data_IF_153854626071
#
_entry.id   IF_153854626071
#
_cell.length_a   1.000
_cell.length_b   1.000
_cell.length_c   1.000
_cell.angle_alpha   90.00
_cell.angle_beta   90.00
_cell.angle_gamma   90.00
#
_symmetry.space_group_name_H-M   'P 1'
#
loop_
_entity.id
_entity.type
_entity.pdbx_description
1 polymer ?
#
# COMPACT_ATOMS: atom_id res chain seq x y z
N UNK A 1 0.58 -10.33 -6.15
CA UNK A 1 0.81 -9.86 -7.30
C UNK A 1 0.17 -10.88 -7.86
N UNK A 2 1.68 -12.01 -8.03
CA UNK A 2 1.12 -13.06 -9.14
C UNK A 2 -0.12 -13.99 -9.32
N UNK A 3 -0.60 -13.84 -7.89
CA UNK A 3 -2.69 -14.49 -7.83
C UNK A 3 -3.37 -13.31 -8.57
N UNK A 4 -3.17 -12.08 -8.23
CA UNK A 4 -4.23 -10.99 -9.02
C UNK A 4 -3.84 -11.43 -10.96
N UNK A 5 -2.49 -11.45 -11.26
CA UNK A 5 -2.11 -11.30 -12.34
C UNK A 5 -2.51 -13.17 -12.96
N UNK A 6 -2.64 -13.78 -12.04
CA UNK A 6 -3.13 -15.20 -12.59
C UNK A 6 -5.31 -14.84 -12.86
N UNK A 7 -5.26 -14.70 -11.94
CA UNK A 7 -6.90 -14.38 -12.12
C UNK A 7 -7.64 -13.18 -13.20
N UNK A 8 -6.43 -12.78 -13.78
CA UNK A 8 -6.65 -11.76 -14.45
C UNK A 8 -6.77 -10.24 -14.48
N UNK A 9 -6.54 -9.84 -12.82
CA UNK A 9 -6.56 -8.21 -12.35
C UNK A 9 -5.43 -7.89 -13.20
N UNK A 10 -6.02 -6.74 -13.44
CA UNK A 10 -5.28 -5.65 -13.76
C UNK A 10 -4.13 -5.17 -13.15
N UNK A 11 -2.65 -5.05 -12.85
CA UNK A 11 -1.96 -4.75 -12.32
C UNK A 11 -0.84 -3.88 -12.42
N UNK A 12 -1.02 -2.55 -11.57
CA UNK A 12 0.14 -1.65 -11.98
C UNK A 12 0.97 -1.07 -10.67
N UNK A 13 1.90 -0.67 -10.54
CA UNK A 13 3.27 -0.72 -9.80
C UNK A 13 3.69 0.39 -9.96
N UNK A 14 4.06 0.98 -8.79
CA UNK A 14 4.80 2.38 -8.90
C UNK A 14 6.24 2.62 -9.42
N UNK A 15 6.48 3.83 -10.55
CA UNK A 15 8.04 4.34 -10.25
C UNK A 15 8.02 5.58 -9.79
N UNK A 16 9.06 5.94 -8.73
CA UNK A 16 9.61 7.30 -8.52
C UNK A 16 10.17 7.82 -9.62
N UNK A 17 9.42 9.40 -9.78
CA UNK A 17 9.93 10.07 -10.61
C UNK A 17 11.02 10.66 -10.31
N UNK A 18 12.36 10.84 -11.19
CA UNK A 18 13.31 11.16 -10.71
C UNK A 18 13.25 12.34 -10.05
N UNK A 19 13.78 13.66 -9.29
CA UNK A 19 13.87 14.55 -8.46
C UNK A 19 12.70 15.13 -8.14
N UNK A 20 11.51 14.41 -7.83
CA UNK A 20 10.27 14.90 -7.67
C UNK A 20 9.91 13.98 -6.88
N UNK A 21 8.59 14.24 -5.93
CA UNK A 21 7.70 13.73 -4.89
C UNK A 21 6.46 12.71 -5.75
N UNK A 22 6.73 12.72 -6.76
CA UNK A 22 5.14 12.15 -7.75
C UNK A 22 5.64 10.46 -8.41
N UNK A 23 4.97 9.64 -7.92
CA UNK A 23 4.66 8.14 -8.57
C UNK A 23 4.27 8.30 -9.98
N UNK A 24 4.81 7.36 -10.99
CA UNK A 24 3.90 7.22 -11.86
C UNK A 24 3.43 5.63 -12.14
N UNK A 25 2.46 4.96 -12.38
CA UNK A 25 2.31 3.74 -12.12
C UNK A 25 1.92 3.12 -13.51
N UNK A 26 2.45 1.70 -14.02
CA UNK A 26 2.88 1.06 -15.02
C UNK A 26 2.39 -0.37 -14.67
N UNK A 27 1.37 -0.61 -15.92
CA UNK A 27 0.60 -2.01 -15.98
C UNK A 27 1.60 -2.81 -16.21
N UNK A 28 1.53 -3.96 -15.76
CA UNK A 28 2.31 -5.34 -15.59
C UNK A 28 1.93 -6.51 -15.89
N UNK A 29 2.31 -7.24 -16.42
CA UNK A 29 2.07 -8.60 -16.47
C UNK A 29 2.49 -10.02 -15.83
N UNK A 30 3.88 -9.64 -15.42
CA UNK A 30 4.77 -10.47 -15.18
C UNK A 30 5.78 -9.96 -14.20
N UNK A 31 5.94 -10.43 -12.88
CA UNK A 31 6.82 -9.84 -11.72
C UNK A 31 8.31 -9.58 -12.84
N UNK A 32 8.99 -10.37 -13.82
CA UNK A 32 9.80 -10.64 -14.16
C UNK A 32 10.34 -9.41 -15.25
N UNK A 33 9.34 -8.40 -15.11
CA UNK A 33 9.51 -7.36 -15.80
C UNK A 33 10.38 -6.08 -15.10
N UNK A 34 10.06 -5.89 -13.52
CA UNK A 34 10.55 -5.09 -12.71
C UNK A 34 12.15 -5.13 -12.95
N UNK A 35 12.82 -4.40 -12.59
CA UNK A 35 14.21 -4.06 -12.34
C UNK A 35 14.77 -3.16 -11.40
N UNK A 36 15.79 -2.97 -10.79
CA UNK A 36 16.14 -2.34 -9.41
C UNK A 36 16.33 -0.85 -10.09
N UNK A 37 15.20 -0.18 -9.15
CA UNK A 37 14.92 1.21 -9.18
C UNK A 37 15.72 2.40 -7.82
N UNK A 38 14.90 3.37 -7.49
CA UNK A 38 14.82 4.30 -6.53
C UNK A 38 15.24 3.16 -4.96
N UNK A 39 15.80 3.46 -4.43
CA UNK A 39 16.25 2.83 -3.04
C UNK A 39 16.35 1.12 -2.95
N UNK A 40 17.31 0.61 -3.88
CA UNK A 40 17.17 -0.21 -4.33
C UNK A 40 15.68 -1.31 -4.91
N UNK A 41 14.41 -0.75 -5.02
CA UNK A 41 13.36 -0.83 -4.41
C UNK A 41 12.97 -1.70 -5.93
N UNK A 42 12.33 -2.82 -6.44
CA UNK A 42 11.96 -3.02 -7.79
C UNK A 42 11.37 -2.60 -8.17
N UNK A 43 10.89 -1.61 -9.45
CA UNK A 43 10.23 -0.60 -10.02
C UNK A 43 9.90 -1.22 -11.66
N UNK A 44 9.00 -0.91 -12.30
CA UNK A 44 8.70 -1.31 -13.55
C UNK A 44 9.45 -0.19 -14.80
N UNK A 45 10.04 -0.88 -15.86
CA UNK A 45 10.49 0.05 -16.39
C UNK A 45 9.62 1.10 -17.07
N UNK A 46 9.81 2.35 -17.91
CA UNK A 46 9.43 3.16 -17.80
C UNK A 46 8.66 3.22 -19.24
N UNK A 47 7.96 2.24 -19.47
CA UNK A 47 7.16 2.25 -21.14
C UNK A 47 6.17 3.03 -21.04
N UNK A 48 6.18 4.22 -21.83
CA UNK A 48 4.49 5.16 -22.09
C UNK A 48 3.47 3.81 -22.60
N UNK A 49 3.51 2.96 -23.42
CA UNK A 49 2.39 1.93 -23.68
C UNK A 49 1.73 1.79 -22.47
N UNK A 50 2.36 1.19 -21.27
CA UNK A 50 2.02 0.77 -20.32
C UNK A 50 1.20 2.06 -19.29
N UNK A 51 1.83 3.34 -19.55
CA UNK A 51 1.47 4.08 -17.85
C UNK A 51 -0.02 4.29 -18.17
N UNK A 52 -0.55 3.97 -16.77
CA UNK A 52 -1.88 4.20 -16.47
C UNK A 52 -2.08 5.80 -15.88
N UNK A 53 -2.87 5.89 -17.03
CA UNK A 53 -3.25 7.31 -17.13
C UNK A 53 -4.02 7.78 -16.01
N UNK A 54 -5.20 7.35 -15.41
CA UNK A 54 -5.59 7.75 -14.42
C UNK A 54 -5.40 6.79 -13.27
N UNK A 55 -4.32 6.77 -12.19
CA UNK A 55 -3.92 5.72 -11.36
C UNK A 55 -4.87 6.37 -10.20
N UNK A 56 -5.74 7.20 -9.89
CA UNK A 56 -6.53 7.17 -8.70
C UNK A 56 -7.90 6.87 -8.64
N UNK A 57 -8.07 5.79 -9.39
CA UNK A 57 -9.41 4.46 -9.46
C UNK A 57 -8.82 3.19 -9.01
N UNK A 58 -10.00 2.36 -8.09
CA UNK A 58 -9.10 1.04 -8.23
C UNK A 58 -9.01 0.84 -7.23
N UNK A 59 -8.23 -0.38 -6.51
CA UNK A 59 -7.72 -0.86 -5.15
C UNK A 59 -5.78 -0.55 -4.91
N UNK A 60 -5.59 0.41 -3.63
CA UNK A 60 -4.48 0.56 -3.59
C UNK A 60 -4.02 0.01 -2.59
N UNK A 61 -2.85 -0.82 -2.75
CA UNK A 61 -2.29 -1.93 -1.59
C UNK A 61 -1.02 -1.09 -1.26
N UNK A 62 -1.26 -0.16 -0.29
CA UNK A 62 0.16 0.63 0.08
C UNK A 62 0.99 -0.01 1.48
N UNK A 63 2.23 -0.36 0.80
CA UNK A 63 3.38 -0.84 2.03
C UNK A 63 3.89 0.28 2.79
N UNK A 64 4.42 -0.32 4.40
CA UNK A 64 4.96 0.85 5.14
C UNK A 64 5.78 0.10 5.96
N UNK A 65 7.10 0.89 6.45
CA UNK A 65 7.85 0.57 7.94
C UNK A 65 7.01 -0.26 8.93
N UNK A 66 5.85 0.48 9.27
CA UNK A 66 5.00 0.16 10.48
C UNK A 66 3.73 1.06 9.94
N UNK A 67 2.82 0.32 10.49
CA UNK A 67 1.43 0.96 10.79
C UNK A 67 1.31 1.25 11.99
N UNK A 68 0.01 2.11 12.38
CA UNK A 68 -0.95 1.94 13.93
C UNK A 68 -2.13 1.64 13.85
N UNK A 69 -3.15 0.99 14.56
CA UNK A 69 -4.33 0.34 14.36
C UNK A 69 -5.51 1.48 13.57
N UNK A 70 -4.93 2.78 13.76
CA UNK A 70 -5.55 3.66 13.22
C UNK A 70 -5.98 4.13 11.31
N UNK A 71 -4.26 3.06 11.53
CA UNK A 71 -4.22 2.78 9.69
C UNK A 71 -3.07 4.35 9.22
N UNK A 72 -3.02 4.68 10.25
CA UNK A 72 -1.58 5.68 9.83
C UNK A 72 0.17 5.41 9.70
N UNK A 73 0.98 5.72 8.71
CA UNK A 73 1.62 4.91 8.37
C UNK A 73 3.28 5.41 8.61
N UNK A 74 4.43 5.07 9.06
CA UNK A 74 5.68 5.65 8.60
C UNK A 74 6.10 4.58 7.44
N UNK A 75 6.54 5.83 6.85
CA UNK A 75 7.31 5.64 4.99
C UNK A 75 8.42 5.52 5.74
N UNK A 76 9.31 6.00 4.36
CA UNK A 76 10.48 6.69 4.27
C UNK A 76 10.90 7.70 4.23
N UNK A 77 10.14 8.55 4.31
CA UNK A 77 9.85 10.12 4.89
C UNK A 77 10.01 11.04 3.68
N UNK A 78 9.66 10.33 2.13
CA UNK A 78 9.76 11.25 1.10
C UNK A 78 8.48 11.68 0.42
N UNK A 79 7.39 11.51 1.20
CA UNK A 79 6.37 11.78 1.03
C UNK A 79 5.52 11.12 -0.23
N UNK A 80 6.03 10.35 -0.94
CA UNK A 80 5.20 9.64 -2.36
C UNK A 80 3.99 9.00 -1.84
N UNK A 81 3.37 8.61 -1.43
CA UNK A 81 2.47 7.53 -0.60
C UNK A 81 1.13 8.50 -0.40
N UNK A 82 1.91 9.79 0.32
CA UNK A 82 1.00 10.70 1.17
C UNK A 82 0.04 11.87 -0.39
N UNK A 83 1.63 12.05 -0.32
CA UNK A 83 0.79 12.85 -2.06
C UNK A 83 -0.37 12.23 -2.80
N UNK A 84 0.30 10.73 -3.14
CA UNK A 84 -0.30 10.46 -4.15
C UNK A 84 -1.96 10.17 -4.23
N UNK A 85 -2.08 9.60 -2.54
CA UNK A 85 -3.26 9.32 -1.47
C UNK A 85 -4.39 9.96 -1.41
N UNK A 86 -3.63 11.12 -1.58
CA UNK A 86 -4.04 12.73 -1.42
C UNK A 86 -5.45 12.99 -2.66
N UNK A 87 -4.93 12.15 -3.37
CA UNK A 87 -6.11 11.84 -4.63
C UNK A 87 -6.38 11.19 -5.40
N UNK A 88 -6.44 10.11 -4.59
CA UNK A 88 -7.05 8.58 -4.33
C UNK A 88 -8.25 8.15 -4.10
N UNK A 89 -9.38 7.77 -4.97
CA UNK A 89 -10.96 7.75 -4.73
C UNK A 89 -11.13 6.24 -4.43
N UNK A 90 -10.24 5.50 -4.38
CA UNK A 90 -10.96 4.33 -4.57
C UNK A 90 -10.47 3.57 -2.63
N UNK A 91 -10.10 2.64 -2.70
CA UNK A 91 -10.11 1.95 -1.27
C UNK A 91 -9.08 1.69 -1.04
N UNK A 92 -8.16 1.91 0.23
CA UNK A 92 -6.92 1.99 0.76
C UNK A 92 -6.47 0.78 1.45
N UNK A 93 -5.63 -0.08 1.39
CA UNK A 93 -5.24 -1.13 2.50
C UNK A 93 -3.74 -1.28 2.38
N UNK A 94 -3.40 -1.34 3.64
CA UNK A 94 -2.23 -1.43 4.26
C UNK A 94 -1.73 -2.82 4.57
N UNK A 95 -0.40 -3.25 3.65
CA UNK A 95 0.03 -3.85 4.02
C UNK A 95 1.71 -4.55 4.87
N UNK A 96 1.61 -4.83 6.05
CA UNK A 96 2.87 -4.71 7.18
C UNK A 96 2.84 -6.24 7.59
N UNK A 97 4.22 -6.66 7.99
CA UNK A 97 4.12 -7.71 9.09
C UNK A 97 3.46 -7.65 10.61
N UNK A 98 2.74 -8.28 10.93
CA UNK A 98 1.88 -7.94 12.20
C UNK A 98 3.04 -7.73 13.59
N UNK A 99 4.28 -8.29 13.50
CA UNK A 99 5.10 -7.44 14.34
C UNK A 99 5.79 -6.42 14.19
N UNK A 100 5.02 -5.03 13.24
CA UNK A 100 5.19 -4.15 12.71
C UNK A 100 4.43 -3.38 12.67
N UNK A 101 2.92 -3.52 13.62
CA UNK A 101 2.12 -2.49 14.47
C UNK A 101 2.12 -1.99 15.74
N UNK A 102 2.33 -0.77 15.31
CA UNK A 102 2.05 0.13 16.61
C UNK A 102 1.30 0.42 17.23
N UNK A 103 0.93 1.10 18.58
CA UNK A 103 0.30 1.38 18.92
C UNK A 103 -0.29 2.80 18.49
N UNK A 104 0.71 3.89 18.56
CA UNK A 104 0.17 4.90 17.95
C UNK A 104 1.04 5.41 17.13
N UNK A 105 1.06 6.18 16.11
CA UNK A 105 2.61 6.55 15.29
C UNK A 105 2.17 8.28 14.97
N UNK A 106 2.80 8.69 15.23
CA UNK A 106 2.92 10.51 14.85
C UNK A 106 2.45 10.73 13.19
N UNK A 107 1.35 11.23 13.05
CA UNK A 107 1.01 11.77 12.15
C UNK A 107 0.47 13.33 11.64
N UNK A 108 0.55 14.27 10.30
CA UNK A 108 0.24 15.00 10.63
C UNK A 108 -1.69 15.27 9.78
N UNK A 109 -2.05 16.51 9.66
CA UNK A 109 -3.42 16.77 9.17
C UNK A 109 -3.68 15.93 8.35
N UNK A 110 -2.52 15.79 7.28
CA UNK A 110 -3.69 15.44 5.73
C UNK A 110 -2.76 13.90 5.60
N UNK A 111 -2.01 13.90 6.29
CA UNK A 111 -2.33 11.75 6.23
C UNK A 111 -2.77 11.07 6.11
N UNK A 112 -3.61 10.48 5.07
CA UNK A 112 -4.71 9.89 4.78
C UNK A 112 -4.17 8.31 5.59
N UNK A 113 -4.88 8.11 6.38
CA UNK A 113 -5.19 6.44 7.26
C UNK A 113 -5.84 5.90 5.93
N UNK A 114 -5.24 4.32 5.98
CA UNK A 114 -5.72 2.86 5.22
C UNK A 114 -7.04 2.42 6.08
N UNK A 115 -7.73 2.25 5.07
CA UNK A 115 -9.60 1.85 5.72
C UNK A 115 -9.15 0.62 6.02
N UNK A 116 -8.26 -0.36 5.94
CA UNK A 116 -8.25 -2.32 5.80
C UNK A 116 -6.59 -2.03 6.42
N UNK A 117 -6.16 -2.89 7.28
CA UNK A 117 -4.54 -3.46 7.56
C UNK A 117 -4.72 -4.88 7.23
N UNK A 118 -4.03 -5.01 6.46
CA UNK A 118 -3.43 -6.70 6.13
C UNK A 118 -1.96 -7.19 6.65
N UNK A 119 -2.27 -8.49 7.21
CA UNK A 119 -0.54 -8.38 8.04
C UNK A 119 -0.40 -10.15 7.93
N UNK A 120 0.42 -10.90 8.12
CA UNK A 120 0.65 -12.15 8.07
C UNK A 120 0.03 -13.31 8.82
N UNK A 121 -0.40 -12.22 10.39
CA UNK A 121 -1.43 -13.41 11.14
C UNK A 121 -2.84 -12.61 10.83
N UNK A 122 -3.61 -11.63 10.50
CA UNK A 122 -4.63 -10.93 10.44
C UNK A 122 -5.23 -9.94 9.73
N UNK A 123 -6.78 -9.76 9.88
CA UNK A 123 -6.73 -8.07 8.69
C UNK A 123 -7.36 -7.29 9.31
N UNK A 124 -7.53 -6.42 9.68
CA UNK A 124 -8.16 -5.16 10.60
C UNK A 124 -9.31 -4.42 9.73
N UNK A 125 -10.03 -3.41 9.85
CA UNK A 125 -10.46 -2.47 9.24
C UNK A 125 -10.13 -1.33 10.96
N UNK A 126 -9.43 -0.29 9.79
CA UNK A 126 -8.97 0.89 10.72
C UNK A 126 -10.21 1.76 11.50
N UNK A 127 -11.35 1.83 10.70
CA UNK A 127 -12.18 2.58 11.48
C UNK A 127 -13.07 2.10 13.20
N UNK A 128 -12.52 0.97 13.55
CA UNK A 128 -12.98 0.36 14.72
C UNK A 128 -12.25 0.60 15.80
N UNK A 129 -12.82 0.89 17.30
CA UNK A 129 -11.72 0.99 18.11
C UNK A 129 -10.76 -0.09 18.72
N UNK A 130 -9.30 0.40 19.09
CA UNK A 130 -8.40 -0.70 19.39
C UNK A 130 -9.13 -1.36 20.59
N UNK A 131 -8.96 -2.52 20.07
CA UNK A 131 -8.70 -4.28 21.25
C UNK A 131 -8.87 -3.21 22.50
N UNK A 132 -10.05 -3.71 23.31
CA UNK A 132 -9.66 -3.34 24.26
C UNK A 132 -8.97 -5.16 24.97
N UNK A 133 -8.31 -4.87 25.82
CA UNK A 133 -7.29 -5.34 26.58
C UNK A 133 -7.61 -6.88 26.73
N UNK A 134 -7.39 -7.49 25.83
CA UNK A 134 -7.74 -8.93 25.84
C UNK A 134 -8.61 -9.95 24.70
N UNK A 135 -8.89 -9.20 23.57
CA UNK A 135 -9.21 -9.55 22.75
C UNK A 135 -8.18 -9.43 21.06
N UNK A 136 -8.03 -10.99 21.36
CA UNK A 136 -7.20 -11.19 20.03
C UNK A 136 -7.80 -10.40 18.72
N UNK A 137 -6.46 -10.02 17.66
CA UNK A 137 -7.37 -9.72 16.23
C UNK A 137 -7.68 -10.65 15.57
N UNK A 138 -8.44 -10.10 14.39
CA UNK A 138 -9.28 -11.27 13.90
C UNK A 138 -8.45 -12.23 12.78
N UNK A 139 -8.79 -13.48 12.90
CA UNK A 139 -7.38 -14.04 12.17
C UNK A 139 -8.12 -14.13 10.61
N UNK A 140 -6.46 -14.43 10.05
CA UNK A 140 -6.84 -14.42 7.89
C UNK A 140 -7.42 -15.93 7.64
N UNK A 141 -7.81 -16.98 9.00
CA UNK A 141 -7.70 -18.35 8.54
C UNK A 141 -8.97 -18.42 8.37
N UNK A 142 -10.15 -17.78 7.69
CA UNK A 142 -11.32 -17.81 7.52
C UNK A 142 -11.70 -17.62 5.63
N UNK A 143 -10.80 -17.55 5.17
CA UNK A 143 -11.04 -17.68 3.99
C UNK A 143 -11.08 -18.88 3.45
N UNK A 144 -11.78 -19.86 3.13
CA UNK A 144 -11.97 -20.65 2.05
C UNK A 144 -12.16 -20.22 0.74
#
# INVERSE_FOLDING_TARGET
IRRALKDGKRVAVPRCVPNTRQMEFYLIESLDELEPGTFGVLEPRPDPARLLTDPRKGLCLVPALCYDWKGFRLGYGKGYYDRFLAEFDGPIVGICYSSCIRRSLPHGRYDRPVELLVTDRYFRRTDREPFSKGKPPMSTNKQR
#
